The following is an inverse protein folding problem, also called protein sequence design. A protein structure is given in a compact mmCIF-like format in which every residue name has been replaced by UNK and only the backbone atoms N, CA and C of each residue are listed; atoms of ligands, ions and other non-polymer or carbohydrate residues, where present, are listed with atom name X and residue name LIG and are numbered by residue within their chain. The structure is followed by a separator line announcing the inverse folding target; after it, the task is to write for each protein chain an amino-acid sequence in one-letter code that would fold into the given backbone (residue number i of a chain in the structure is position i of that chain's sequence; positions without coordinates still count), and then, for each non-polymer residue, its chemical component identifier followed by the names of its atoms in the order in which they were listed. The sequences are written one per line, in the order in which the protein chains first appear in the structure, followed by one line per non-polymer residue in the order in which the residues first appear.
data_IF_127776250400
#
_entry.id   IF_127776250400
#
_cell.length_a   1.000
_cell.length_b   1.000
_cell.length_c   1.000
_cell.angle_alpha   90.00
_cell.angle_beta   90.00
_cell.angle_gamma   90.00
#
_symmetry.space_group_name_H-M   'P 1'
#
loop_
_entity.id
_entity.type
_entity.pdbx_description
1 polymer ?
#
# COMPACT_ATOMS: atom_id res chain seq x y z
N UNK A 1 2.63 -9.51 -14.30
CA UNK A 1 1.75 -8.73 -14.33
C UNK A 1 2.84 -7.90 -14.37
N UNK A 2 2.23 -6.84 -15.39
CA UNK A 2 4.19 -5.65 -15.36
C UNK A 2 3.37 -4.51 -14.58
N UNK A 3 4.42 -3.25 -13.69
CA UNK A 3 4.42 -2.79 -12.62
C UNK A 3 3.17 -1.60 -12.69
N UNK A 4 2.87 -1.09 -13.81
CA UNK A 4 2.02 -0.15 -13.78
C UNK A 4 0.98 -0.50 -13.25
N UNK A 5 0.46 -1.52 -13.83
CA UNK A 5 -0.73 -2.56 -13.61
C UNK A 5 -0.94 -2.55 -12.28
N UNK A 6 -0.05 -3.19 -11.11
CA UNK A 6 0.09 -2.89 -9.81
C UNK A 6 0.07 -1.61 -9.26
N UNK A 7 0.85 -0.33 -9.66
CA UNK A 7 0.68 0.84 -9.43
C UNK A 7 -0.88 0.95 -9.41
N UNK A 8 -1.73 1.11 -10.47
CA UNK A 8 -2.78 1.19 -10.55
C UNK A 8 -4.10 0.59 -9.84
N UNK A 9 -3.28 -0.54 -9.63
CA UNK A 9 -4.63 -1.45 -8.91
C UNK A 9 -4.40 -0.55 -6.95
N UNK A 10 -2.77 -0.42 -6.51
CA UNK A 10 -2.74 0.12 -5.11
C UNK A 10 -3.12 1.45 -5.06
N UNK A 11 -3.07 2.12 -6.61
CA UNK A 11 -3.20 3.84 -6.54
C UNK A 11 -5.41 4.10 -6.23
N UNK A 12 -5.64 3.02 -6.85
CA UNK A 12 -7.25 2.95 -7.17
C UNK A 12 -7.69 2.71 -5.13
N UNK A 13 -7.23 2.48 -4.21
CA UNK A 13 -7.48 2.24 -2.76
C UNK A 13 -7.68 3.59 -1.68
N UNK A 14 -8.21 3.29 -1.11
CA UNK A 14 -8.95 4.81 -0.57
C UNK A 14 -7.85 5.30 0.44
N UNK A 15 -7.64 6.63 0.01
CA UNK A 15 -5.69 7.39 0.65
C UNK A 15 -4.79 6.88 -0.06
N UNK A 16 -4.90 6.43 -0.84
CA UNK A 16 -3.74 5.69 -1.24
C UNK A 16 -2.66 6.99 -2.29
N UNK A 17 -1.65 6.92 -1.90
CA UNK A 17 -1.10 8.27 -3.33
C UNK A 17 0.22 7.58 -3.36
N UNK A 18 0.99 7.90 -4.85
CA UNK A 18 2.53 7.44 -5.03
C UNK A 18 3.54 8.33 -4.48
N UNK A 19 4.40 8.25 -3.88
CA UNK A 19 5.68 9.23 -3.55
C UNK A 19 6.98 8.14 -3.56
N UNK A 20 8.06 8.91 -3.49
CA UNK A 20 9.58 8.67 -4.24
C UNK A 20 10.20 8.82 -2.67
N UNK A 21 10.17 7.90 -1.44
CA UNK A 21 11.07 8.50 -0.33
C UNK A 21 12.77 7.58 -0.84
N UNK A 22 12.78 6.78 -1.62
CA UNK A 22 14.15 5.99 -1.77
C UNK A 22 14.98 6.90 -3.12
N UNK A 23 14.32 8.21 -3.87
CA UNK A 23 14.70 8.13 -5.22
C UNK A 23 13.84 7.91 -6.46
N UNK A 24 13.96 8.46 -7.22
CA UNK A 24 13.44 8.16 -8.55
C UNK A 24 13.09 6.79 -9.44
N UNK A 25 13.89 5.86 -9.09
CA UNK A 25 13.93 4.61 -9.37
C UNK A 25 12.92 3.38 -8.39
N UNK A 26 12.12 4.10 -7.19
CA UNK A 26 11.52 2.89 -6.34
C UNK A 26 10.59 3.77 -6.21
N UNK A 27 8.87 3.17 -6.87
CA UNK A 27 7.72 4.24 -6.75
C UNK A 27 7.27 3.16 -5.21
N UNK A 28 6.77 4.13 -4.40
CA UNK A 28 5.76 4.06 -3.15
C UNK A 28 4.94 4.24 -2.94
N UNK A 29 3.87 3.45 -2.63
CA UNK A 29 2.24 3.61 -2.25
C UNK A 29 2.35 3.70 -1.25
N UNK A 30 1.77 4.80 -1.03
CA UNK A 30 1.74 5.06 0.72
C UNK A 30 -0.24 4.98 0.86
N UNK A 31 -0.39 4.78 1.78
CA UNK A 31 -1.98 5.17 2.28
C UNK A 31 -1.93 6.04 3.41
N UNK A 32 -2.87 6.98 3.93
CA UNK A 32 -2.83 7.60 4.84
C UNK A 32 -4.02 8.40 4.69
N UNK A 33 -4.72 8.59 5.89
CA UNK A 33 -6.42 8.79 6.28
C UNK A 33 -6.32 10.78 6.02
N UNK A 34 -6.92 11.48 5.18
CA UNK A 34 -7.82 12.99 4.80
C UNK A 34 -6.79 14.02 6.39
N UNK A 35 -7.06 13.26 7.44
CA UNK A 35 -6.38 14.19 8.39
C UNK A 35 -4.80 13.89 8.74
N UNK A 36 -4.08 12.96 7.98
CA UNK A 36 -2.97 12.53 8.30
C UNK A 36 -2.03 13.54 7.47
N UNK A 37 -0.94 14.06 8.43
CA UNK A 37 -0.17 15.17 7.44
C UNK A 37 1.03 13.99 6.68
N UNK A 38 1.39 12.35 7.10
CA UNK A 38 1.92 11.57 6.01
C UNK A 38 1.60 10.49 6.69
N UNK A 39 1.65 9.35 5.22
CA UNK A 39 1.11 7.94 5.03
C UNK A 39 2.24 7.11 5.09
N UNK A 40 1.65 5.77 5.30
CA UNK A 40 2.49 4.75 5.63
C UNK A 40 2.49 4.06 4.00
N UNK A 41 3.71 3.40 4.10
CA UNK A 41 3.86 2.39 2.94
C UNK A 41 3.56 1.16 3.25
N UNK A 42 2.73 0.85 1.77
CA UNK A 42 2.18 -0.29 1.68
C UNK A 42 3.10 -1.61 0.55
N UNK A 43 2.90 -0.51 -0.43
CA UNK A 43 3.40 -1.47 -2.06
C UNK A 43 4.94 -0.62 -2.13
N UNK A 44 6.15 -1.18 -2.41
CA UNK A 44 6.87 -0.57 -3.74
C UNK A 44 7.30 -1.15 -4.76
N UNK A 45 7.54 -0.54 -5.77
CA UNK A 45 7.76 -1.35 -6.85
C UNK A 45 9.61 -0.99 -7.51
N UNK A 46 9.79 -1.21 -7.90
CA UNK A 46 11.41 -0.94 -8.41
C UNK A 46 11.84 -2.27 -9.26
N UNK A 47 13.26 -1.94 -10.19
CA UNK A 47 13.45 -2.94 -10.75
C UNK A 47 14.88 -3.61 -9.74
N UNK A 48 15.05 -4.93 -9.63
CA UNK A 48 15.96 -5.63 -8.82
C UNK A 48 16.41 -6.47 -10.28
N UNK A 49 17.90 -6.67 -10.87
CA UNK A 49 18.81 -7.12 -11.26
C UNK A 49 17.67 -7.34 -12.55
N UNK A 50 17.67 -6.22 -13.23
CA UNK A 50 16.72 -6.35 -14.45
C UNK A 50 14.94 -6.67 -14.56
N UNK A 51 14.58 -7.03 -13.43
CA UNK A 51 13.36 -7.67 -13.28
C UNK A 51 12.49 -7.06 -12.39
N UNK A 52 11.23 -6.42 -12.84
CA UNK A 52 10.32 -5.78 -12.52
C UNK A 52 10.18 -6.92 -10.91
N UNK A 53 10.33 -5.48 -9.84
CA UNK A 53 10.08 -6.54 -8.20
C UNK A 53 8.86 -5.88 -7.56
N UNK A 54 8.07 -5.88 -6.60
CA UNK A 54 7.74 -5.55 -6.13
C UNK A 54 7.99 -6.02 -4.33
N UNK A 55 7.82 -5.38 -3.06
CA UNK A 55 7.65 -5.44 -1.65
C UNK A 55 6.60 -5.15 -1.17
N UNK A 56 5.99 -5.86 -0.84
CA UNK A 56 4.16 -5.74 0.03
C UNK A 56 4.19 -5.81 1.49
N UNK A 57 3.89 -4.59 2.20
CA UNK A 57 4.14 -4.92 3.55
C UNK A 57 2.54 -5.53 4.42
N UNK A 58 2.55 -6.50 4.70
CA UNK A 58 1.31 -7.16 5.19
C UNK A 58 1.44 -7.53 6.79
N UNK A 59 0.45 -8.31 7.47
CA UNK A 59 0.83 -8.78 8.69
C UNK A 59 1.88 -9.65 8.81
N UNK A 60 2.63 -10.42 9.64
CA UNK A 60 3.47 -11.02 10.00
C UNK A 60 3.18 -12.58 9.64
N UNK A 61 1.42 -13.20 9.80
CA UNK A 61 0.80 -14.01 9.10
C UNK A 61 0.81 -14.36 8.07
N UNK A 62 0.21 -13.78 7.45
CA UNK A 62 -0.12 -13.53 6.16
C UNK A 62 1.26 -13.40 4.91
N UNK A 63 2.54 -12.81 5.67
CA UNK A 63 3.53 -12.99 4.76
C UNK A 63 4.23 -13.67 5.13
N UNK A 64 4.17 -14.70 6.16
CA UNK A 64 4.60 -16.30 6.60
C UNK A 64 3.60 -16.97 5.75
N UNK A 65 2.60 -16.89 5.50
CA UNK A 65 1.78 -18.11 4.24
C UNK A 65 1.93 -18.17 2.89
N UNK A 66 2.04 -16.52 2.49
CA UNK A 66 2.67 -16.66 1.10
C UNK A 66 3.99 -16.98 0.55
N UNK A 67 4.94 -16.69 1.62
CA UNK A 67 6.33 -17.29 1.64
C UNK A 67 6.29 -18.73 1.48
N UNK A 68 4.97 -19.55 2.15
CA UNK A 68 5.22 -20.92 2.64
C UNK A 68 4.62 -21.42 0.88
N UNK A 69 3.75 -20.81 0.05
CA UNK A 69 2.94 -20.71 -1.10
C UNK A 69 3.96 -21.04 -2.05
N UNK A 70 4.88 -20.00 -2.08
CA UNK A 70 5.66 -19.57 -2.89
C UNK A 70 7.32 -19.52 -2.63
N UNK A 71 7.77 -20.80 -2.15
CA UNK A 71 9.25 -20.79 -1.66
C UNK A 71 10.71 -20.66 -2.72
N UNK A 72 11.07 -19.52 -2.20
CA UNK A 72 12.22 -19.56 -3.02
C UNK A 72 12.00 -18.02 -3.93
N UNK A 73 10.72 -17.80 -4.06
CA UNK A 73 9.98 -16.90 -5.12
C UNK A 73 9.57 -15.64 -4.58
N UNK A 74 9.06 -15.60 -3.29
CA UNK A 74 8.48 -14.72 -2.63
C UNK A 74 9.75 -14.93 -1.46
N UNK A 75 9.94 -13.63 -0.83
CA UNK A 75 11.34 -13.61 0.34
C UNK A 75 10.84 -12.38 0.85
N UNK A 76 11.62 -12.34 1.92
CA UNK A 76 11.45 -11.65 3.09
C UNK A 76 11.99 -10.00 2.49
N UNK A 77 11.45 -8.56 3.30
CA UNK A 77 11.89 -7.79 2.69
C UNK A 77 13.24 -7.41 1.90
N UNK A 78 13.69 -6.99 1.26
CA UNK A 78 14.66 -7.03 0.69
C UNK A 78 15.04 -5.39 1.27
N UNK A 79 16.12 -5.63 1.78
CA UNK A 79 16.68 -4.08 1.96
C UNK A 79 15.95 -3.27 3.26
N UNK A 80 14.86 -4.11 4.03
CA UNK A 80 14.27 -3.62 5.26
C UNK A 80 15.18 -4.04 6.40
N UNK A 81 14.79 -3.19 7.55
CA UNK A 81 15.51 -3.42 8.63
C UNK A 81 14.87 -5.06 9.45
N UNK A 82 16.00 -5.47 9.73
CA UNK A 82 15.45 -7.01 10.27
C UNK A 82 14.15 -7.11 12.00
N UNK A 83 13.79 -6.38 12.02
CA UNK A 83 12.35 -6.18 12.38
C UNK A 83 11.36 -5.80 12.06
N UNK A 84 11.58 -5.26 10.90
CA UNK A 84 10.37 -4.82 9.88
C UNK A 84 10.28 -5.95 8.54
N UNK A 85 11.40 -6.78 8.40
CA UNK A 85 11.57 -7.88 7.33
C UNK A 85 10.34 -9.31 7.45
N UNK A 86 9.49 -9.23 8.41
CA UNK A 86 8.51 -10.35 8.89
C UNK A 86 7.62 -10.01 8.09
N UNK A 87 7.40 -8.29 7.90
CA UNK A 87 5.84 -8.15 7.33
C UNK A 87 6.08 -7.78 6.11
N UNK A 88 7.24 -7.96 5.64
CA UNK A 88 7.53 -7.70 3.83
C UNK A 88 7.66 -8.86 3.04
N UNK A 89 6.87 -8.82 1.94
CA UNK A 89 7.30 -9.94 0.94
C UNK A 89 7.84 -9.03 -0.52
N UNK A 90 8.65 -9.68 -0.75
CA UNK A 90 9.73 -9.32 -1.94
C UNK A 90 9.43 -10.49 -2.75
N UNK A 91 8.62 -9.69 -3.78
CA UNK A 91 8.45 -10.98 -4.79
C UNK A 91 8.78 -10.53 -6.78
N UNK A 92 8.85 -11.39 -7.81
CA UNK A 92 9.05 -10.62 -8.96
C UNK A 92 7.36 -10.15 -9.25
N UNK A 93 7.14 -9.30 -9.93
CA UNK A 93 6.06 -9.19 -10.96
C UNK A 93 5.58 -10.07 -12.24
N UNK A 94 6.47 -10.59 -12.70
CA UNK A 94 6.26 -11.71 -14.17
C UNK A 94 6.67 -13.13 -13.58
N UNK A 95 5.81 -13.62 -13.98
CA UNK A 95 5.77 -15.13 -14.21
C UNK A 95 6.06 -16.26 -12.81
N UNK A 96 6.97 -15.87 -11.85
CA UNK A 96 6.84 -16.74 -10.81
C UNK A 96 5.56 -16.85 -9.69
N UNK A 97 4.49 -16.10 -10.16
CA UNK A 97 3.03 -15.57 -8.96
C UNK A 97 2.40 -15.47 -9.95
N UNK A 98 1.50 -16.06 -9.65
CA UNK A 98 0.10 -15.75 -10.55
C UNK A 98 -0.31 -14.40 -10.13
N UNK A 99 -0.53 -13.83 -11.17
CA UNK A 99 -1.18 -11.97 -11.13
C UNK A 99 -2.35 -11.96 -9.87
N UNK A 100 -3.42 -12.51 -10.21
CA UNK A 100 -4.56 -12.60 -9.01
C UNK A 100 -4.02 -12.74 -7.73
N UNK A 101 -2.64 -13.71 -7.51
CA UNK A 101 -2.31 -14.12 -5.97
C UNK A 101 -1.49 -12.76 -6.04
N UNK A 102 -0.53 -11.78 -6.40
CA UNK A 102 -0.18 -10.78 -6.50
C UNK A 102 -0.92 -9.43 -6.23
N UNK A 103 -2.20 -9.26 -6.99
CA UNK A 103 -3.50 -8.36 -6.14
C UNK A 103 -3.94 -8.61 -4.56
N UNK A 104 -4.38 -9.98 -4.97
CA UNK A 104 -4.84 -9.97 -3.34
C UNK A 104 -3.83 -9.92 -2.19
N UNK A 105 -2.07 -10.46 -2.30
CA UNK A 105 -1.24 -9.66 -1.77
C UNK A 105 -1.29 -8.36 -1.34
N UNK A 106 -2.00 -7.51 -2.30
CA UNK A 106 -1.50 -6.54 -2.24
C UNK A 106 -2.51 -5.68 -1.91
N UNK A 107 -4.14 -6.07 -2.00
CA UNK A 107 -5.12 -5.82 -0.89
C UNK A 107 -4.72 -6.12 0.29
N UNK A 108 -4.53 -7.51 0.79
CA UNK A 108 -4.39 -7.94 2.40
C UNK A 108 -2.94 -6.36 2.73
N UNK A 109 -2.41 -6.58 2.25
CA UNK A 109 -0.85 -5.09 2.54
C UNK A 109 -1.68 -4.18 2.89
N UNK A 110 -2.77 -3.43 1.98
CA UNK A 110 -3.65 -2.18 2.44
C UNK A 110 -4.45 -2.48 3.16
N UNK A 111 -4.91 -3.18 3.60
CA UNK A 111 -5.66 -3.43 4.98
C UNK A 111 -4.95 -4.05 5.95
N UNK A 112 -4.13 -4.43 6.18
CA UNK A 112 -2.92 -4.83 7.14
C UNK A 112 -2.43 -3.36 7.75
N UNK A 113 -1.83 -2.17 6.57
CA UNK A 113 -1.66 -1.04 7.08
C UNK A 113 -2.68 0.12 7.46
N UNK A 114 -3.86 -0.33 7.11
CA UNK A 114 -5.06 0.43 7.60
C UNK A 114 -4.85 0.15 8.47
N UNK A 115 -5.18 -1.15 9.18
CA UNK A 115 -5.10 -2.05 10.59
C UNK A 115 -4.36 -1.43 11.40
N UNK A 116 -3.50 -0.98 11.40
CA UNK A 116 -2.43 -0.15 11.67
C UNK A 116 -2.76 1.31 12.69
N UNK A 117 -3.72 1.79 12.01
CA UNK A 117 -4.15 3.35 11.93
C UNK A 117 -5.43 3.06 13.53
N UNK A 118 -5.21 4.57 13.99
CA UNK A 118 -6.23 4.31 15.30
C UNK A 118 -7.33 4.70 14.77
N UNK A 119 -8.91 3.94 15.28
CA UNK A 119 -9.76 3.63 14.48
C UNK A 119 -10.57 4.69 13.94
N UNK A 120 -10.50 6.00 14.79
CA UNK A 120 -10.78 7.17 13.48
C UNK A 120 -10.31 7.41 12.76
N UNK A 121 -8.91 7.03 12.34
CA UNK A 121 -8.50 7.76 10.96
C UNK A 121 -8.98 6.52 10.09
N UNK A 122 -9.18 4.83 10.36
CA UNK A 122 -9.47 3.78 9.66
C UNK A 122 -11.07 4.35 9.21
N UNK A 123 -12.07 5.15 9.77
CA UNK A 123 -13.31 5.13 9.20
C UNK A 123 -12.89 6.56 8.42
N UNK A 124 -12.15 7.43 8.66
CA UNK A 124 -12.48 8.79 7.22
C UNK A 124 -11.74 7.82 6.17
N UNK A 125 -11.16 6.52 5.82
CA UNK A 125 -10.79 5.62 5.14
C UNK A 125 -12.05 5.40 3.86
N UNK A 126 -12.94 4.45 5.37
CA UNK A 126 -14.03 3.85 5.37
C UNK A 126 -15.39 4.41 4.20
N UNK A 127 -15.25 5.79 5.04
CA UNK A 127 -16.25 6.96 4.32
C UNK A 127 -16.21 8.09 5.51
N UNK A 128 -15.91 8.74 4.24
CA UNK A 128 -16.94 10.00 5.49
C UNK A 128 -17.84 10.49 3.71
N UNK A 129 -19.00 10.51 3.97
CA UNK A 129 -19.81 11.63 3.11
C UNK A 129 -18.97 12.83 3.03
N UNK A 130 -18.84 14.06 1.79
CA UNK A 130 -18.11 15.04 1.93
C UNK A 130 -19.73 15.50 2.67
N UNK A 131 -20.02 16.11 3.42
CA UNK A 131 -20.84 17.07 4.04
C UNK A 131 -19.89 18.44 4.01
N UNK A 132 -20.24 19.11 3.12
CA UNK A 132 -19.22 20.57 3.17
C UNK A 132 -19.74 21.24 3.95
N UNK A 133 -19.70 22.19 4.86
CA UNK A 133 -20.16 23.05 5.88
C UNK A 133 -20.71 23.97 4.48
N UNK A 134 -22.35 23.78 5.04
CA UNK A 134 -22.78 25.03 3.88
C UNK A 134 -22.80 26.82 4.65
N UNK A 135 -21.84 26.91 4.51
CA UNK A 135 -21.62 28.80 5.00
C UNK A 135 -22.70 29.24 4.83
N UNK A 136 -23.76 29.23 5.14
CA UNK A 136 -24.80 30.18 5.46
C UNK A 136 -24.18 31.39 6.02
N UNK A 137 -23.85 32.24 5.08
CA UNK A 137 -23.57 33.53 5.92
C UNK A 137 -25.04 34.46 5.21
N UNK A 138 -25.62 34.84 5.92
CA UNK A 138 -26.78 35.44 5.68
C UNK A 138 -26.63 36.72 5.59
N UNK A 139 -27.39 37.63 4.67
CA UNK A 139 -27.01 38.93 4.71
C UNK A 139 -28.31 40.14 5.72
N UNK A 140 -27.11 40.32 6.44
CA UNK A 140 -27.63 41.67 7.02
C UNK A 140 -27.69 42.91 6.54
N UNK A 141 -29.45 42.93 6.26
CA UNK A 141 -29.26 44.70 5.87
C UNK A 141 -30.49 44.82 6.35
N UNK A 142 -31.38 45.96 6.57
CA UNK A 142 -30.69 47.23 5.84
C UNK A 142 -30.06 48.35 6.74
#
# INVERSE_FOLDING_TARGET
MESDTLLDHCLAKPGAYLDFPFGPGVAAVKVKAPSQPSGRIFAQVFTLRGQSTATLSCDPATAQEYRALYPGVIVRGYHCPPVQQPYFNTLPLAGAVPDDDILELADLAYDAVVARLPKYRQRELAGSPVERPQTSMEPMSP
#
